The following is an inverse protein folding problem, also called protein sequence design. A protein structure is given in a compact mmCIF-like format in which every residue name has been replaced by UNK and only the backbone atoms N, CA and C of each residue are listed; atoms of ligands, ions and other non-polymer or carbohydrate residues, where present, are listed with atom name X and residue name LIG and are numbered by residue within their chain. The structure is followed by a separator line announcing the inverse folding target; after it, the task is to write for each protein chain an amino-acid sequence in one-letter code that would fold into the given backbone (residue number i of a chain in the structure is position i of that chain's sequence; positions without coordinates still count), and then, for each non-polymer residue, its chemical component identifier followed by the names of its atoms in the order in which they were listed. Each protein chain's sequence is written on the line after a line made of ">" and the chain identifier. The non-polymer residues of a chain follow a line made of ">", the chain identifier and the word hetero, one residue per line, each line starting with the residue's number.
data_IF_002720447813
#
_entry.id   IF_002720447813
#
_cell.length_a   1.000
_cell.length_b   1.000
_cell.length_c   1.000
_cell.angle_alpha   90.00
_cell.angle_beta   90.00
_cell.angle_gamma   90.00
#
_symmetry.space_group_name_H-M   'P 1'
#
loop_
_entity.id
_entity.type
_entity.pdbx_description
1 polymer ?
#
# COMPACT_ATOMS: atom_id res chain seq x y z
N UNK A 1 -9.69 3.20 40.65
CA UNK A 1 -10.28 3.90 39.02
C UNK A 1 -8.91 5.03 39.34
N UNK A 2 -8.15 5.22 38.44
CA UNK A 2 -7.62 6.83 38.21
C UNK A 2 -8.43 7.32 37.35
N UNK A 3 -8.92 8.72 37.94
CA UNK A 3 -9.48 9.71 36.68
C UNK A 3 -8.68 10.20 35.90
N UNK A 4 -9.22 10.24 34.78
CA UNK A 4 -8.31 11.21 33.88
C UNK A 4 -7.05 10.15 32.74
N UNK A 5 -6.98 8.85 33.45
CA UNK A 5 -6.12 8.40 32.32
C UNK A 5 -7.11 7.72 31.15
N UNK A 6 -6.23 8.01 29.81
CA UNK A 6 -7.16 7.53 28.86
C UNK A 6 -6.91 6.06 28.65
N UNK A 7 -8.03 6.13 27.90
CA UNK A 7 -8.19 4.29 27.42
C UNK A 7 -6.95 4.18 26.49
N UNK A 8 -6.40 2.84 26.53
CA UNK A 8 -4.84 2.54 26.11
C UNK A 8 -5.89 2.06 24.63
N UNK A 9 -5.18 3.24 23.77
CA UNK A 9 -5.49 2.72 22.27
C UNK A 9 -5.18 1.16 21.75
N UNK A 10 -6.05 0.09 20.89
CA UNK A 10 -5.28 -0.95 20.61
C UNK A 10 -4.02 -0.63 19.55
N UNK A 11 -3.59 -1.90 19.53
CA UNK A 11 -2.75 -1.85 18.83
C UNK A 11 -2.80 -2.54 17.54
N UNK A 12 -2.42 -1.49 16.10
CA UNK A 12 -2.93 -2.52 15.02
C UNK A 12 -1.90 -2.08 14.04
N UNK A 13 -2.04 -2.75 13.23
CA UNK A 13 -1.05 -2.81 11.26
C UNK A 13 -1.73 -2.43 10.46
N UNK A 14 -1.18 -2.04 9.54
CA UNK A 14 -2.18 -1.08 8.45
C UNK A 14 -1.50 -1.94 7.26
N UNK A 15 -2.31 -2.03 6.59
CA UNK A 15 -2.02 -2.11 4.69
C UNK A 15 -2.20 -1.31 3.94
N UNK A 16 -1.18 -0.69 3.06
CA UNK A 16 -1.96 0.35 2.52
C UNK A 16 -1.87 0.00 0.77
N UNK A 17 -2.46 0.04 0.19
CA UNK A 17 -2.39 0.46 -1.28
C UNK A 17 -2.85 1.27 -1.88
N UNK A 18 -2.09 2.27 -2.47
CA UNK A 18 -2.01 3.39 -3.39
C UNK A 18 -1.43 3.68 -5.12
N UNK A 19 -1.63 2.38 -5.49
CA UNK A 19 -0.95 2.05 -6.76
C UNK A 19 -1.68 2.69 -8.07
N UNK A 20 -3.55 2.86 -7.78
CA UNK A 20 -4.23 2.71 -8.54
C UNK A 20 -5.49 3.75 -7.66
N UNK A 21 -7.04 4.10 -8.27
CA UNK A 21 -7.96 4.52 -7.31
C UNK A 21 -8.62 3.21 -7.63
N UNK A 22 -8.98 2.96 -6.82
CA UNK A 22 -9.32 4.13 -5.22
C UNK A 22 -8.46 2.94 -4.48
N UNK A 23 -7.96 4.13 -3.61
CA UNK A 23 -7.02 3.94 -2.58
C UNK A 23 -7.59 2.79 -1.61
N UNK A 24 -6.54 1.60 -1.25
CA UNK A 24 -7.27 0.90 -0.17
C UNK A 24 -6.21 1.15 0.96
N UNK A 25 -6.95 1.00 2.10
CA UNK A 25 -6.66 0.95 3.65
C UNK A 25 -6.64 -0.15 4.29
N UNK A 26 -6.39 -0.96 4.77
CA UNK A 26 -6.85 -2.09 5.97
C UNK A 26 -6.38 -1.85 7.13
N UNK A 27 -7.04 -2.14 8.28
CA UNK A 27 -6.76 -1.88 9.56
C UNK A 27 -6.47 -3.30 10.35
N UNK A 28 -5.58 -3.76 10.83
CA UNK A 28 -5.56 -4.87 10.98
C UNK A 28 -5.08 -5.80 12.52
N UNK A 29 -5.44 -6.36 13.35
CA UNK A 29 -5.30 -6.44 14.67
C UNK A 29 -5.33 -8.13 14.93
N UNK A 30 -3.82 -8.53 15.49
CA UNK A 30 -3.59 -9.67 15.69
C UNK A 30 -3.53 -10.51 14.62
N UNK A 31 -2.80 -9.40 13.21
CA UNK A 31 -3.14 -10.13 12.18
C UNK A 31 -3.88 -10.39 11.04
N UNK A 32 -5.15 -10.19 11.64
CA UNK A 32 -6.80 -10.08 10.78
C UNK A 32 -7.14 -9.12 10.78
N UNK A 33 -7.56 -8.44 9.20
CA UNK A 33 -8.78 -7.20 9.05
C UNK A 33 -9.56 -7.38 9.97
N UNK A 34 -10.18 -6.16 10.46
CA UNK A 34 -10.91 -5.47 11.18
C UNK A 34 -11.85 -4.20 10.74
N UNK A 35 -10.77 -3.14 9.73
CA UNK A 35 -11.47 -2.66 9.21
C UNK A 35 -11.09 -2.07 7.73
N UNK A 36 -11.89 -1.83 6.85
CA UNK A 36 -10.93 -1.57 5.21
C UNK A 36 -11.92 0.00 5.03
N UNK A 37 -11.23 0.59 4.48
CA UNK A 37 -11.02 2.08 4.12
C UNK A 37 -10.93 2.04 2.35
N UNK A 38 -11.56 2.86 1.66
CA UNK A 38 -11.40 2.96 0.26
C UNK A 38 -12.21 4.34 -0.17
N UNK A 39 -11.26 4.55 -0.63
CA UNK A 39 -11.29 5.96 -1.35
C UNK A 39 -11.08 6.61 -2.77
N UNK A 40 -12.13 7.14 -3.25
CA UNK A 40 -11.81 7.45 -4.93
C UNK A 40 -11.08 8.81 -4.94
N UNK A 41 -10.90 9.37 -4.31
CA UNK A 41 -9.53 10.94 -4.10
C UNK A 41 -8.69 10.72 -4.24
N UNK A 42 -7.82 11.98 -4.51
CA UNK A 42 -6.46 11.93 -4.97
C UNK A 42 -5.92 11.44 -3.53
N UNK A 43 -4.63 10.61 -3.60
CA UNK A 43 -3.67 10.02 -2.75
C UNK A 43 -3.33 11.56 -1.70
N UNK A 44 -2.86 12.50 -2.68
CA UNK A 44 -1.83 13.58 -1.77
C UNK A 44 -2.98 14.38 -0.91
N UNK A 45 -4.38 13.98 -1.41
CA UNK A 45 -5.69 14.58 -0.51
C UNK A 45 -5.57 13.79 0.56
N UNK A 46 -6.27 12.45 0.78
CA UNK A 46 -6.89 11.92 1.63
C UNK A 46 -5.92 10.72 2.30
N UNK A 47 -4.47 10.75 1.78
CA UNK A 47 -3.66 9.84 2.61
C UNK A 47 -3.51 10.31 4.33
N UNK A 48 -3.16 12.08 4.35
CA UNK A 48 -2.56 12.14 5.42
C UNK A 48 -4.05 12.12 6.65
N UNK A 49 -5.13 12.38 6.12
CA UNK A 49 -6.24 12.52 6.80
C UNK A 49 -6.86 11.33 7.34
N UNK A 50 -6.66 10.27 6.40
CA UNK A 50 -6.94 8.46 6.82
C UNK A 50 -6.10 8.20 7.72
N UNK A 51 -4.92 8.80 8.05
CA UNK A 51 -3.67 8.42 8.90
C UNK A 51 -3.85 8.68 10.29
N UNK A 52 -4.14 10.42 10.02
CA UNK A 52 -5.25 11.54 10.96
C UNK A 52 -5.69 10.69 12.02
N UNK A 53 -6.91 10.27 11.47
CA UNK A 53 -7.59 9.45 12.04
C UNK A 53 -7.89 8.20 12.47
N UNK A 54 -6.88 7.13 11.86
CA UNK A 54 -6.40 6.08 12.59
C UNK A 54 -5.38 6.28 13.66
N UNK A 55 -5.29 7.69 13.67
CA UNK A 55 -3.84 7.74 14.95
C UNK A 55 -4.97 8.07 16.11
N UNK A 56 -5.59 8.73 15.68
CA UNK A 56 -6.75 8.75 17.02
C UNK A 56 -7.62 7.87 17.66
N UNK A 57 -7.59 6.66 16.94
CA UNK A 57 -8.47 5.67 16.94
C UNK A 57 -7.44 4.64 17.69
N UNK A 58 -6.60 4.56 17.15
CA UNK A 58 -5.50 3.21 17.23
C UNK A 58 -3.83 3.48 17.45
N UNK A 59 -3.44 3.00 17.86
CA UNK A 59 -1.62 2.87 18.09
C UNK A 59 -1.36 2.22 16.69
N UNK A 60 -0.51 2.69 15.93
CA UNK A 60 -0.45 2.41 14.54
C UNK A 60 1.03 1.64 14.80
N UNK A 61 1.47 0.21 15.03
CA UNK A 61 2.72 -0.47 14.74
C UNK A 61 3.63 -0.32 13.70
N UNK A 62 3.06 -0.95 12.50
CA UNK A 62 3.25 -0.96 11.27
C UNK A 62 2.42 -0.74 10.06
N UNK A 63 3.30 -0.27 9.06
CA UNK A 63 2.76 -0.23 7.84
C UNK A 63 3.14 -1.16 7.09
N UNK A 64 2.27 -1.72 5.87
CA UNK A 64 2.42 -2.90 4.97
C UNK A 64 1.84 -2.25 3.64
N UNK A 65 3.03 -2.08 2.63
CA UNK A 65 2.64 -1.13 2.12
C UNK A 65 3.08 -0.94 0.69
N UNK A 66 2.16 -1.47 -0.73
CA UNK A 66 2.30 -1.36 -2.08
C UNK A 66 3.62 -0.78 -2.65
N UNK A 67 4.69 -0.97 -2.81
CA UNK A 67 6.09 -0.17 -3.43
C UNK A 67 5.63 0.42 -4.65
N UNK A 68 4.85 -0.25 -5.92
CA UNK A 68 4.70 -0.36 -6.89
C UNK A 68 5.13 -1.50 -7.12
N UNK A 69 5.39 -2.15 -8.73
CA UNK A 69 4.69 -0.99 -9.62
C UNK A 69 3.31 -0.04 -10.14
N UNK A 70 3.19 1.07 -10.47
CA UNK A 70 2.01 1.77 -10.45
C UNK A 70 2.45 3.37 -10.97
N UNK A 71 1.14 4.11 -10.77
CA UNK A 71 1.70 5.83 -10.69
C UNK A 71 3.03 6.45 -9.84
N UNK A 72 3.72 6.33 -10.60
CA UNK A 72 5.00 7.07 -10.16
C UNK A 72 4.60 8.46 -9.07
N UNK A 73 4.02 9.11 -9.08
CA UNK A 73 3.40 10.53 -8.63
C UNK A 73 2.79 10.10 -7.15
N UNK A 74 1.83 8.84 -7.00
CA UNK A 74 1.41 7.94 -6.25
C UNK A 74 2.53 7.37 -5.10
N UNK A 75 3.23 6.83 -5.82
CA UNK A 75 4.43 5.20 -5.41
C UNK A 75 5.56 6.43 -4.36
N UNK A 76 5.70 7.59 -5.03
CA UNK A 76 6.86 9.16 -4.89
C UNK A 76 6.11 9.19 -3.43
N UNK A 77 4.83 9.97 -3.12
CA UNK A 77 3.79 10.42 -2.44
C UNK A 77 3.87 9.55 -1.21
N UNK A 78 3.49 8.14 -1.33
CA UNK A 78 3.15 7.51 -0.35
C UNK A 78 5.03 7.09 0.27
N UNK A 79 5.65 6.64 -0.01
CA UNK A 79 6.74 6.55 0.25
C UNK A 79 7.24 7.73 1.24
N UNK A 80 7.16 8.88 0.66
CA UNK A 80 7.33 10.47 1.77
C UNK A 80 6.80 10.20 2.42
N UNK A 81 5.38 10.25 2.94
CA UNK A 81 4.08 10.46 3.69
C UNK A 81 4.67 9.24 4.82
N UNK A 82 5.17 8.25 4.36
CA UNK A 82 5.05 6.60 5.08
C UNK A 82 6.80 7.24 6.05
N UNK A 83 7.83 7.20 5.19
CA UNK A 83 9.19 7.79 5.94
C UNK A 83 8.79 8.81 6.67
N UNK A 84 8.15 9.83 6.69
CA UNK A 84 7.80 10.76 7.38
C UNK A 84 7.34 10.81 8.78
N UNK A 85 5.98 9.83 8.64
CA UNK A 85 5.48 8.94 9.66
C UNK A 85 6.80 7.81 10.72
N UNK A 86 7.24 7.55 9.84
CA UNK A 86 8.81 6.53 10.82
C UNK A 86 9.51 7.04 11.46
N UNK A 87 9.57 8.50 11.00
CA UNK A 87 10.75 9.37 11.59
C UNK A 87 9.87 10.07 12.99
N UNK A 88 8.90 10.53 12.61
CA UNK A 88 7.85 10.85 13.55
C UNK A 88 7.28 10.06 14.86
N UNK A 89 7.04 8.77 14.42
CA UNK A 89 6.23 8.20 14.99
C UNK A 89 6.95 6.63 15.60
N UNK A 90 7.61 6.37 14.66
CA UNK A 90 8.36 5.16 14.96
C UNK A 90 7.79 3.71 14.43
N UNK A 91 6.96 4.15 13.35
CA UNK A 91 6.30 3.16 12.90
C UNK A 91 7.35 2.25 12.23
N UNK A 92 7.21 1.27 11.96
CA UNK A 92 7.87 0.08 11.08
C UNK A 92 7.23 0.08 9.88
N UNK A 93 8.06 0.05 8.89
CA UNK A 93 7.41 -0.13 7.97
C UNK A 93 7.97 -1.33 6.70
N UNK A 94 7.04 -2.15 6.32
CA UNK A 94 7.21 -2.96 5.11
C UNK A 94 6.84 -3.08 4.18
N UNK A 95 7.46 -3.22 2.94
CA UNK A 95 7.15 -2.96 2.08
C UNK A 95 6.67 -4.24 1.07
N UNK A 96 6.31 -4.12 0.02
CA UNK A 96 5.47 -5.11 -0.88
C UNK A 96 5.28 -4.52 -2.40
N UNK A 97 5.67 -5.86 -3.34
CA UNK A 97 5.61 -5.14 -4.93
C UNK A 97 3.88 -5.38 -4.70
N UNK A 98 3.29 -4.72 -5.51
CA UNK A 98 2.41 -4.56 -6.03
C UNK A 98 0.99 -5.88 -6.57
N UNK A 99 2.09 -7.06 -6.77
CA UNK A 99 1.53 -8.37 -7.50
C UNK A 99 0.48 -9.10 -6.53
N UNK A 100 1.42 -8.75 -4.84
CA UNK A 100 0.77 -9.58 -3.82
C UNK A 100 -0.46 -8.68 -3.66
N UNK A 101 -1.10 -8.23 -4.02
CA UNK A 101 -2.66 -7.50 -4.11
C UNK A 101 -3.02 -8.14 -5.01
N UNK A 102 -3.01 -8.43 -6.21
CA UNK A 102 -3.63 -8.62 -7.26
C UNK A 102 -3.49 -10.37 -7.63
N UNK A 103 -3.39 -10.99 -6.51
CA UNK A 103 -3.20 -12.30 -7.10
C UNK A 103 -2.41 -12.59 -8.71
N UNK A 104 -1.70 -12.06 -8.43
CA UNK A 104 -0.20 -12.01 -9.61
C UNK A 104 -0.76 -10.96 -11.08
N UNK A 105 -2.07 -10.47 -10.83
CA UNK A 105 -2.20 -10.51 -12.56
C UNK A 105 -1.91 -9.25 -12.73
N UNK A 106 -2.13 -8.78 -13.93
CA UNK A 106 -0.69 -7.59 -14.19
C UNK A 106 -1.66 -6.38 -14.09
N UNK A 107 -0.74 -5.37 -13.74
CA UNK A 107 -0.96 -3.84 -13.48
C UNK A 107 -1.10 -2.86 -14.84
N UNK A 108 -1.94 -2.54 -14.54
CA UNK A 108 -1.82 -1.34 -15.51
C UNK A 108 -1.31 -0.29 -15.40
N UNK A 109 -0.03 -0.12 -16.69
CA UNK A 109 0.97 1.26 -16.52
C UNK A 109 0.52 2.20 -17.34
N UNK A 110 0.48 2.65 -18.63
CA UNK A 110 0.23 3.16 -19.74
C UNK A 110 -0.44 2.65 -21.23
N UNK A 111 -1.42 3.16 -21.22
CA UNK A 111 -2.23 2.76 -22.90
C UNK A 111 -2.56 1.01 -22.66
N UNK A 112 -2.19 0.45 -23.75
CA UNK A 112 -2.25 -1.03 -23.54
C UNK A 112 -1.15 -1.34 -22.82
N UNK A 113 -0.44 -0.69 -22.58
CA UNK A 113 0.52 -1.52 -21.75
C UNK A 113 0.30 -2.08 -20.18
N UNK A 114 0.70 -3.00 -19.46
CA UNK A 114 0.48 -4.13 -18.31
C UNK A 114 1.89 -4.00 -17.60
N UNK A 115 2.32 -3.76 -16.45
CA UNK A 115 3.81 -3.96 -16.02
C UNK A 115 3.35 -5.92 -15.60
N UNK A 116 3.86 -6.72 -15.53
CA UNK A 116 4.01 -8.60 -15.52
C UNK A 116 5.12 -8.83 -14.68
N UNK A 117 4.54 -9.86 -14.37
CA UNK A 117 5.21 -10.11 -12.72
C UNK A 117 5.69 -11.50 -13.51
N UNK A 118 6.95 -11.86 -13.81
CA UNK A 118 6.98 -13.76 -14.33
C UNK A 118 8.52 -13.85 -13.68
N UNK A 119 8.53 -15.02 -12.68
CA UNK A 119 9.77 -15.74 -12.60
C UNK A 119 10.73 -14.72 -11.46
N UNK A 120 9.48 -13.86 -10.67
CA UNK A 120 10.62 -12.82 -10.10
C UNK A 120 10.64 -11.75 -10.66
N UNK A 121 10.91 -11.78 -11.65
CA UNK A 121 10.66 -10.34 -13.39
C UNK A 121 9.69 -9.49 -13.26
N UNK A 122 9.61 -8.06 -12.85
CA UNK A 122 8.85 -7.52 -13.20
C UNK A 122 9.02 -6.81 -14.29
N UNK A 123 8.36 -6.87 -15.80
CA UNK A 123 8.61 -6.08 -17.18
C UNK A 123 7.04 -5.45 -17.28
N UNK A 124 7.50 -5.16 -18.71
CA UNK A 124 5.92 -4.41 -18.91
C UNK A 124 5.72 -5.21 -20.58
N UNK A 125 4.56 -5.24 -20.62
CA UNK A 125 3.82 -5.66 -21.86
C UNK A 125 3.10 -5.14 -22.44
N UNK A 126 2.55 -5.18 -23.50
CA UNK A 126 1.13 -4.63 -24.23
C UNK A 126 0.28 -5.97 -24.25
N UNK A 127 -0.51 -5.86 -23.61
CA UNK A 127 -1.86 -6.56 -23.38
C UNK A 127 -3.17 -6.38 -24.35
N UNK A 128 -4.15 -7.16 -24.93
CA UNK A 128 -5.30 -6.88 -25.17
C UNK A 128 -6.26 -6.70 -24.43
N UNK A 129 -7.71 -6.26 -24.52
CA UNK A 129 -8.22 -6.31 -23.50
C UNK A 129 -8.39 -4.96 -22.09
N UNK A 130 -9.96 -5.22 -22.01
CA UNK A 130 -10.11 -4.06 -21.15
C UNK A 130 -9.72 -4.44 -18.91
N UNK A 131 -7.92 -5.47 -19.12
CA UNK A 131 -7.79 -5.92 -18.00
C UNK A 131 -7.62 -4.90 -16.63
N UNK A 132 -9.14 -4.38 -16.27
CA UNK A 132 -9.20 -3.75 -14.88
C UNK A 132 -8.75 -4.60 -14.12
N UNK A 133 -7.25 -4.24 -13.45
CA UNK A 133 -6.97 -5.30 -12.74
C UNK A 133 -7.72 -4.71 -10.93
N UNK A 134 -8.11 -5.51 -10.28
CA UNK A 134 -9.01 -4.94 -9.26
C UNK A 134 -7.51 -5.26 -7.62
N UNK A 135 -7.24 -4.66 -7.27
CA UNK A 135 -6.35 -4.92 -5.99
C UNK A 135 -7.16 -5.09 -4.77
N UNK A 136 -6.80 -5.73 -3.62
CA UNK A 136 -7.63 -6.53 -2.93
C UNK A 136 -6.81 -6.63 -1.64
N UNK A 137 -7.24 -5.95 -0.50
CA UNK A 137 -6.82 -6.43 0.82
C UNK A 137 -6.46 -7.94 1.31
N UNK A 138 -5.55 -8.57 1.58
CA UNK A 138 -5.84 -9.79 2.21
C UNK A 138 -6.86 -9.81 3.30
N UNK A 139 -7.14 -10.91 4.45
CA UNK A 139 -8.21 -11.01 5.31
C UNK A 139 -6.91 -11.06 6.22
N UNK A 140 -5.58 -11.48 6.05
CA UNK A 140 -4.60 -12.01 7.16
C UNK A 140 -3.54 -11.44 6.57
N UNK A 141 -2.57 -10.88 7.45
CA UNK A 141 -1.27 -10.36 6.97
C UNK A 141 -0.15 -11.30 6.59
N UNK A 142 -0.15 -12.03 7.02
CA UNK A 142 0.46 -13.66 6.53
C UNK A 142 0.13 -13.77 4.86
N UNK A 143 -1.15 -13.61 4.46
CA UNK A 143 -0.99 -13.56 2.95
C UNK A 143 -0.47 -13.20 2.24
N UNK A 144 0.34 -11.88 2.92
CA UNK A 144 0.99 -11.22 1.88
C UNK A 144 2.74 -11.11 1.94
N UNK A 145 3.48 -11.36 1.35
CA UNK A 145 5.43 -10.95 1.47
C UNK A 145 5.70 -9.74 1.46
N UNK A 146 6.32 -9.29 2.56
CA UNK A 146 6.59 -7.66 2.91
C UNK A 146 7.98 -7.93 3.62
N UNK A 147 8.56 -6.80 3.12
CA UNK A 147 10.22 -6.67 3.84
C UNK A 147 10.24 -5.56 4.63
N UNK A 148 11.25 -5.33 5.43
CA UNK A 148 11.73 -4.41 5.89
C UNK A 148 12.87 -3.51 5.21
N UNK A 149 13.47 -4.65 4.55
CA UNK A 149 15.11 -4.44 4.03
C UNK A 149 14.47 -3.53 2.48
N UNK A 150 13.19 -3.38 2.24
CA UNK A 150 12.86 -3.54 0.79
C UNK A 150 11.53 -2.30 1.06
N UNK A 151 11.86 -1.36 1.15
CA UNK A 151 10.66 -0.11 1.11
C UNK A 151 11.03 1.19 0.24
N UNK A 152 11.84 0.54 -0.34
CA UNK A 152 12.00 1.73 -1.55
C UNK A 152 11.13 1.92 -3.26
N UNK A 153 11.04 3.09 -3.34
CA UNK A 153 9.50 2.82 -4.33
C UNK A 153 10.21 2.39 -5.51
N UNK A 154 9.08 1.31 -6.09
CA UNK A 154 9.73 0.57 -7.18
C UNK A 154 9.13 1.05 -8.94
N UNK A 155 9.98 1.33 -9.11
CA UNK A 155 9.35 2.12 -10.35
C UNK A 155 10.06 1.11 -11.72
N UNK A 156 9.17 0.81 -12.31
CA UNK A 156 9.64 -0.07 -13.17
C UNK A 156 9.42 0.99 -15.13
N UNK A 157 10.49 1.17 -15.46
CA UNK A 157 10.77 2.31 -16.68
C UNK A 157 10.14 0.93 -17.94
N UNK A 158 8.93 1.53 -19.01
CA UNK A 158 9.12 0.52 -20.23
C UNK A 158 10.03 0.54 -20.91
N UNK A 159 10.20 -0.63 -21.64
CA UNK A 159 11.75 -0.22 -22.70
C UNK A 159 11.57 0.42 -23.35
N UNK A 160 12.79 0.71 -23.41
CA UNK A 160 12.56 2.12 -23.94
C UNK A 160 13.35 1.33 -25.51
N UNK A 161 12.59 1.40 -26.51
CA UNK A 161 12.96 1.14 -28.12
C UNK A 161 13.72 2.42 -28.66
N UNK A 162 14.92 1.69 -29.25
CA UNK A 162 16.11 2.87 -29.86
C UNK A 162 15.99 2.56 -31.32
#
# INVERSE_FOLDING_TARGET
>A
MLLGQPAQKSEVDIVLVALATPVLVGVYQDGKRIETIESHKKTSDILPSIFQSLMKQYEIKSVYFARGPGSFMSIKLVYIFLKTLQIAKGITLFGCDGFEFTDNQPIKAHGSHYFVKENDTISTKKLEGDGAVTFRLPDSIDEIRCSQENIAPLYVLPAVKV
#
